data_IF_352486427846
#
_entry.id   IF_352486427846
#
_cell.length_a   1.000
_cell.length_b   1.000
_cell.length_c   1.000
_cell.angle_alpha   90.00
_cell.angle_beta   90.00
_cell.angle_gamma   90.00
#
_symmetry.space_group_name_H-M   'P 1'
#
loop_
_entity.id
_entity.type
_entity.pdbx_description
1 polymer ?
#
# COMPACT_ATOMS: atom_id res chain seq x y z
N UNK A 1 7.25 -35.76 6.96
CA UNK A 1 8.04 -34.34 8.07
C UNK A 1 8.39 -33.11 8.01
N UNK A 2 7.83 -31.91 8.63
CA UNK A 2 8.46 -30.80 8.25
C UNK A 2 9.61 -29.91 9.11
N UNK A 3 10.60 -29.54 8.58
CA UNK A 3 11.64 -28.99 9.31
C UNK A 3 11.45 -27.89 10.06
N UNK A 4 10.91 -27.35 9.40
CA UNK A 4 10.84 -25.47 10.09
C UNK A 4 8.90 -25.46 10.65
N UNK A 5 8.71 -24.70 11.38
CA UNK A 5 7.75 -24.33 12.20
C UNK A 5 7.87 -23.07 12.35
N UNK A 6 6.29 -22.25 11.88
CA UNK A 6 6.20 -21.02 12.02
C UNK A 6 4.76 -20.65 12.59
N UNK A 7 4.67 -19.51 13.55
CA UNK A 7 4.08 -19.09 14.59
C UNK A 7 3.97 -17.27 13.88
N UNK A 8 2.58 -16.79 13.64
CA UNK A 8 2.33 -15.97 13.12
C UNK A 8 2.32 -15.23 14.59
N UNK A 9 2.76 -14.11 14.83
CA UNK A 9 2.68 -13.72 16.36
C UNK A 9 1.84 -12.54 15.96
N UNK A 10 0.93 -12.10 16.69
CA UNK A 10 0.11 -11.04 17.18
C UNK A 10 0.51 -9.51 16.81
N UNK A 11 1.73 -9.61 17.59
CA UNK A 11 2.62 -8.64 16.68
C UNK A 11 3.23 -8.00 15.63
N UNK A 12 2.67 -9.00 14.15
CA UNK A 12 3.42 -8.64 13.18
C UNK A 12 4.55 -9.42 12.88
N UNK A 13 5.27 -10.49 13.47
CA UNK A 13 6.27 -10.85 13.13
C UNK A 13 6.57 -12.26 12.70
N UNK A 14 6.48 -13.08 12.23
CA UNK A 14 6.50 -14.38 12.39
C UNK A 14 7.72 -15.17 12.66
N UNK A 15 7.68 -16.34 13.61
CA UNK A 15 8.50 -16.86 14.52
C UNK A 15 9.30 -18.07 13.95
N UNK A 16 10.04 -18.54 13.67
CA UNK A 16 10.10 -19.77 12.53
C UNK A 16 11.39 -20.80 13.35
N UNK A 17 10.91 -22.05 13.65
CA UNK A 17 11.88 -23.04 14.33
C UNK A 17 11.98 -23.76 13.59
N UNK A 18 13.38 -24.18 13.50
CA UNK A 18 13.84 -25.31 12.72
C UNK A 18 15.09 -26.16 13.58
N UNK A 19 15.84 -27.67 12.58
CA UNK A 19 16.68 -28.19 13.72
C UNK A 19 18.02 -27.73 13.91
N UNK A 20 18.37 -26.00 13.50
CA UNK A 20 19.57 -25.34 13.53
C UNK A 20 19.52 -24.28 14.51
N UNK A 21 17.92 -23.91 15.31
CA UNK A 21 17.80 -23.15 16.02
C UNK A 21 16.28 -22.54 15.46
N UNK A 22 16.40 -20.89 15.83
CA UNK A 22 15.38 -20.28 15.56
C UNK A 22 15.59 -19.06 15.31
N UNK A 23 14.57 -18.03 14.33
CA UNK A 23 14.86 -17.01 13.73
C UNK A 23 13.02 -16.07 13.72
N UNK A 24 13.40 -14.80 13.56
CA UNK A 24 12.37 -14.00 13.45
C UNK A 24 12.19 -13.09 12.26
N UNK A 25 11.30 -13.63 11.73
CA UNK A 25 11.04 -12.75 10.68
C UNK A 25 10.02 -11.15 10.20
N UNK A 26 10.01 -10.37 9.64
CA UNK A 26 9.00 -9.38 9.21
C UNK A 26 7.59 -10.14 8.87
N UNK A 27 6.82 -9.88 9.58
CA UNK A 27 4.87 -10.03 8.46
C UNK A 27 3.86 -9.29 8.52
N UNK A 28 4.03 -8.01 7.79
CA UNK A 28 3.58 -7.18 7.82
C UNK A 28 2.03 -7.02 7.40
N UNK A 29 1.37 -6.80 8.21
CA UNK A 29 -0.30 -7.46 7.67
C UNK A 29 -1.30 -6.06 6.65
N UNK A 30 -0.62 -5.12 6.57
CA UNK A 30 -1.03 -4.80 5.10
C UNK A 30 -0.19 -3.11 5.02
N UNK A 31 0.41 -3.36 3.26
CA UNK A 31 1.06 -2.33 3.03
C UNK A 31 -0.65 -0.85 3.06
N UNK A 32 -0.06 0.19 3.61
CA UNK A 32 -1.29 1.03 3.45
C UNK A 32 -1.00 1.56 2.03
N UNK A 33 -2.19 1.53 0.92
CA UNK A 33 -1.80 1.87 -0.61
C UNK A 33 -2.74 2.94 -0.90
N UNK A 34 -2.51 4.00 -1.77
CA UNK A 34 -3.51 4.91 -2.10
C UNK A 34 -3.23 5.31 -3.47
N UNK A 35 -4.10 4.96 -4.06
CA UNK A 35 -4.63 5.21 -5.93
C UNK A 35 -5.08 6.15 -6.34
N UNK A 36 -4.46 6.88 -7.25
CA UNK A 36 -4.53 8.14 -7.86
C UNK A 36 -4.96 7.41 -9.27
N UNK A 37 -6.32 7.82 -10.06
CA UNK A 37 -6.66 7.33 -11.77
C UNK A 37 -5.60 8.14 -12.31
N UNK A 38 -5.37 8.25 -13.60
CA UNK A 38 -4.92 8.20 -14.41
C UNK A 38 -5.61 10.04 -15.11
N UNK A 39 -4.48 10.61 -15.40
CA UNK A 39 -4.96 11.89 -16.29
C UNK A 39 -6.13 11.84 -16.46
N UNK A 40 -6.11 11.10 -17.59
CA UNK A 40 -7.09 10.26 -18.45
C UNK A 40 -8.19 9.93 -17.62
N UNK A 41 -7.98 9.06 -16.75
CA UNK A 41 -9.36 8.80 -16.44
C UNK A 41 -10.04 9.71 -15.31
N UNK A 42 -9.31 10.60 -14.60
CA UNK A 42 -9.89 11.58 -14.08
C UNK A 42 -10.59 12.62 -14.60
N UNK A 43 -10.28 13.37 -15.95
CA UNK A 43 -11.04 13.57 -16.99
C UNK A 43 -12.37 13.17 -16.85
N UNK A 44 -12.89 11.80 -16.92
CA UNK A 44 -14.15 11.31 -16.89
C UNK A 44 -14.60 10.88 -15.50
N UNK A 45 -14.04 10.56 -14.38
CA UNK A 45 -14.68 10.45 -13.17
C UNK A 45 -14.41 11.42 -12.14
N UNK A 46 -13.30 12.46 -12.42
CA UNK A 46 -13.60 13.61 -11.39
C UNK A 46 -14.40 14.16 -10.96
N UNK A 47 -15.14 15.30 -9.87
CA UNK A 47 -16.24 15.81 -9.77
C UNK A 47 -15.94 16.91 -10.31
N UNK A 48 -16.75 18.29 -10.88
CA UNK A 48 -16.48 19.25 -11.60
C UNK A 48 -15.38 20.02 -11.05
N UNK A 49 -15.01 20.22 -9.52
CA UNK A 49 -14.57 21.12 -8.67
C UNK A 49 -13.36 20.50 -9.07
N UNK A 50 -12.71 19.47 -9.36
CA UNK A 50 -11.61 19.09 -9.06
C UNK A 50 -10.61 18.32 -10.31
N UNK A 51 -11.56 18.36 -11.55
CA UNK A 51 -11.25 18.27 -13.27
C UNK A 51 -10.45 18.35 -14.03
N UNK A 52 -9.84 20.04 -13.39
CA UNK A 52 -8.62 20.44 -13.81
C UNK A 52 -7.13 20.16 -12.75
N UNK A 53 -7.53 19.92 -11.63
CA UNK A 53 -6.88 19.55 -10.52
C UNK A 53 -5.93 18.55 -10.34
N UNK A 54 -5.78 17.79 -11.03
CA UNK A 54 -5.12 16.52 -11.31
C UNK A 54 -3.58 16.42 -10.99
N UNK A 55 -2.53 17.28 -11.88
CA UNK A 55 -1.78 17.20 -11.47
C UNK A 55 -1.16 18.31 -9.92
N UNK A 56 -2.26 19.11 -9.47
CA UNK A 56 -1.52 19.82 -8.15
C UNK A 56 -2.54 18.21 -6.87
N UNK A 57 -3.43 17.18 -7.18
CA UNK A 57 -3.75 16.40 -5.93
C UNK A 57 -3.00 15.22 -6.42
N UNK A 58 -2.44 15.37 -7.38
CA UNK A 58 -1.21 14.41 -7.92
C UNK A 58 0.08 14.37 -6.87
N UNK A 59 1.00 15.63 -6.95
CA UNK A 59 1.68 16.23 -6.25
C UNK A 59 1.63 16.27 -4.60
N UNK A 60 -0.17 16.52 -4.54
CA UNK A 60 -0.28 16.84 -3.05
C UNK A 60 -0.35 15.38 -2.40
N UNK A 61 -0.70 14.61 -3.02
CA UNK A 61 -1.47 13.34 -2.26
C UNK A 61 0.10 12.58 -2.76
N UNK A 62 0.86 12.89 -3.34
CA UNK A 62 2.46 11.75 -3.06
C UNK A 62 3.28 12.19 -2.45
N UNK A 63 3.03 13.41 -1.63
CA UNK A 63 3.80 14.02 -0.30
C UNK A 63 3.06 13.53 0.83
N UNK A 64 1.80 13.33 0.70
CA UNK A 64 1.10 13.06 1.67
C UNK A 64 1.36 11.41 1.88
N UNK A 65 1.50 10.41 0.86
CA UNK A 65 1.57 9.25 0.54
C UNK A 65 3.12 9.31 1.35
N UNK A 66 4.00 9.76 1.18
CA UNK A 66 5.70 9.46 1.68
C UNK A 66 5.41 10.25 3.07
N UNK A 67 4.71 11.02 3.31
CA UNK A 67 5.03 11.33 4.41
C UNK A 67 4.27 10.87 5.83
N UNK A 68 3.21 9.94 5.12
CA UNK A 68 2.57 8.72 5.52
C UNK A 68 2.72 7.38 5.45
N UNK A 69 4.23 7.27 5.14
CA UNK A 69 4.44 5.78 4.54
C UNK A 69 3.73 5.07 3.92
N UNK A 70 2.79 5.67 3.32
CA UNK A 70 1.42 5.20 2.41
C UNK A 70 2.48 4.80 0.51
N UNK A 71 1.73 3.79 0.11
CA UNK A 71 2.04 3.51 -1.37
C UNK A 71 1.63 3.98 -1.58
N UNK A 72 1.81 4.94 -2.77
CA UNK A 72 1.51 5.69 -3.52
C UNK A 72 1.01 5.13 -5.02
N UNK A 73 0.23 5.02 -5.87
CA UNK A 73 -0.09 4.18 -7.41
C UNK A 73 -0.54 4.79 -8.14
N UNK A 74 -0.08 5.52 -9.42
CA UNK A 74 -1.40 5.58 -10.30
C UNK A 74 -2.06 4.28 -11.34
N UNK A 75 -3.45 4.19 -11.02
CA UNK A 75 -4.20 3.03 -11.90
C UNK A 75 -5.27 3.96 -12.54
N UNK A 76 -5.61 3.37 -13.94
CA UNK A 76 -6.35 3.80 -14.84
C UNK A 76 -7.63 3.35 -14.17
N UNK A 77 -7.84 2.18 -13.52
CA UNK A 77 -9.39 1.89 -12.87
C UNK A 77 -9.64 2.30 -11.29
N UNK A 78 -8.55 3.06 -10.54
CA UNK A 78 -9.32 3.28 -9.40
C UNK A 78 -10.26 3.97 -9.50
N UNK A 79 -11.07 4.40 -8.07
CA UNK A 79 -12.42 4.44 -8.65
C UNK A 79 -11.93 5.83 -7.37
N UNK A 80 -13.23 6.99 -7.69
CA UNK A 80 -13.31 8.08 -7.17
C UNK A 80 -14.96 7.22 -6.32
N UNK A 81 -14.71 7.71 -5.28
CA UNK A 81 -16.95 8.02 -4.51
C UNK A 81 -17.21 9.55 -4.00
#
# INVERSE_FOLDING_TARGET
MTTFRFHPKWNGGLYCTGPGGCLELELPMVILTAYLPTEEAWKSEAPDWARDKWSVIRRELEAWCHENKVNFMIDAVARIY
#
